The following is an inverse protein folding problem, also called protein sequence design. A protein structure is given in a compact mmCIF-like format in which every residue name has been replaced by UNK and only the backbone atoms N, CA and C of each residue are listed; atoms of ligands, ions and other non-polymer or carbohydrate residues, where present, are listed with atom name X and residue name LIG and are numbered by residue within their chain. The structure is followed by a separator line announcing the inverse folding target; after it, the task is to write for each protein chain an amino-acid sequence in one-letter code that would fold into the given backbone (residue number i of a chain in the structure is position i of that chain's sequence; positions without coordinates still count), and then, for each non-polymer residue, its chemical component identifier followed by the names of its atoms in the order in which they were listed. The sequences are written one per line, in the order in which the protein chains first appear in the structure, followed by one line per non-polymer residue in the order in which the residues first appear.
data_IF_727472724704
#
_entry.id   IF_727472724704
#
_cell.length_a   1.000
_cell.length_b   1.000
_cell.length_c   1.000
_cell.angle_alpha   90.00
_cell.angle_beta   90.00
_cell.angle_gamma   90.00
#
_symmetry.space_group_name_H-M   'P 1'
#
loop_
_entity.id
_entity.type
_entity.pdbx_description
1 polymer ?
#
# COMPACT_ATOMS: atom_id res chain seq x y z
N UNK A 1 24.03 -15.02 18.08
CA UNK A 1 22.68 -14.90 16.62
C UNK A 1 21.64 -14.30 16.55
N UNK A 2 21.37 -13.64 17.68
CA UNK A 2 19.76 -12.75 17.84
C UNK A 2 20.61 -10.92 17.75
N UNK A 3 21.75 -10.65 17.31
CA UNK A 3 21.99 -9.50 17.95
C UNK A 3 22.45 -9.00 16.07
N UNK A 4 22.24 -9.88 15.25
CA UNK A 4 22.31 -10.17 13.82
C UNK A 4 21.07 -9.35 12.95
N UNK A 5 20.12 -10.16 13.55
CA UNK A 5 18.60 -10.13 13.21
C UNK A 5 17.86 -9.03 13.93
N UNK A 6 18.55 -8.32 15.08
CA UNK A 6 17.89 -6.90 15.58
C UNK A 6 18.36 -6.02 14.52
N UNK A 7 19.66 -5.72 14.26
CA UNK A 7 20.14 -5.21 13.31
C UNK A 7 19.86 -4.92 11.71
N UNK A 8 19.08 -6.22 11.26
CA UNK A 8 18.00 -6.42 10.18
C UNK A 8 16.76 -5.81 10.48
N UNK A 9 16.29 -6.14 11.48
CA UNK A 9 15.26 -5.33 12.10
C UNK A 9 15.17 -3.93 12.14
N UNK A 10 16.00 -3.30 12.44
CA UNK A 10 16.23 -1.77 12.67
C UNK A 10 16.79 -0.94 11.50
N UNK A 11 17.97 -1.93 10.65
CA UNK A 11 17.64 -1.43 8.68
C UNK A 11 16.66 -1.49 7.75
N UNK A 12 15.75 -2.51 8.36
CA UNK A 12 14.25 -2.79 7.59
C UNK A 12 13.41 -1.72 8.17
N UNK A 13 13.00 -1.39 9.64
CA UNK A 13 12.09 -0.25 9.92
C UNK A 13 12.94 1.35 9.58
N UNK A 14 14.23 1.68 9.38
CA UNK A 14 14.07 3.21 8.86
C UNK A 14 14.21 2.77 7.48
N UNK A 15 14.69 2.06 6.75
CA UNK A 15 13.10 2.26 5.36
C UNK A 15 11.74 2.46 5.45
N UNK A 16 11.10 1.85 6.06
CA UNK A 16 9.68 2.18 6.16
C UNK A 16 9.36 3.14 7.21
N UNK A 17 10.33 3.61 7.89
CA UNK A 17 9.86 4.89 8.72
C UNK A 17 10.41 5.73 7.26
N UNK A 18 11.32 6.09 6.45
CA UNK A 18 11.33 6.76 5.15
C UNK A 18 9.93 7.05 4.37
N UNK A 19 9.58 5.68 3.78
CA UNK A 19 8.47 5.51 3.43
C UNK A 19 7.50 6.90 3.92
N UNK A 20 7.02 6.38 5.76
CA UNK A 20 6.14 6.46 6.09
C UNK A 20 5.92 8.29 6.09
N UNK A 21 7.51 8.69 6.61
CA UNK A 21 7.66 10.48 6.49
C UNK A 21 7.26 11.00 5.00
N UNK A 22 7.84 10.38 3.97
CA UNK A 22 7.11 10.51 2.72
C UNK A 22 5.62 10.80 1.77
N UNK A 23 5.09 9.85 2.80
CA UNK A 23 3.85 9.65 2.48
C UNK A 23 3.20 10.46 3.69
N UNK A 24 3.41 10.95 4.99
CA UNK A 24 2.35 11.42 5.80
C UNK A 24 1.97 13.09 5.23
N UNK A 25 2.86 13.57 4.49
CA UNK A 25 2.26 15.25 4.10
C UNK A 25 1.21 14.83 3.06
N UNK A 26 1.48 13.70 2.17
CA UNK A 26 0.52 13.51 0.72
C UNK A 26 -1.10 13.25 1.73
N UNK A 27 -0.91 12.41 2.60
CA UNK A 27 -2.18 12.07 3.50
C UNK A 27 -2.93 13.29 3.60
N UNK A 28 -2.08 14.38 4.37
CA UNK A 28 -2.59 15.81 5.00
C UNK A 28 -2.97 16.65 3.85
N UNK A 29 -2.65 16.35 2.63
CA UNK A 29 -2.96 17.01 1.35
C UNK A 29 -4.53 16.65 1.02
N UNK A 30 -4.78 15.40 1.03
CA UNK A 30 -5.70 14.89 0.41
C UNK A 30 -6.98 15.02 1.13
N UNK A 31 -7.08 15.85 2.82
CA UNK A 31 -7.94 16.52 3.24
C UNK A 31 -8.27 17.88 3.08
N UNK A 32 -7.18 18.26 2.26
CA UNK A 32 -7.39 19.85 1.48
C UNK A 32 -8.92 19.90 0.47
N UNK A 33 -10.08 20.58 1.02
CA UNK A 33 -11.39 20.65 0.35
C UNK A 33 -11.24 21.00 -1.58
N UNK A 34 -11.72 20.56 -2.44
CA UNK A 34 -11.68 21.11 -3.63
C UNK A 34 -10.59 20.04 -4.51
N UNK A 35 -9.86 19.06 -3.86
CA UNK A 35 -8.77 18.28 -5.09
C UNK A 35 -9.80 16.89 -5.01
N UNK A 36 -9.93 16.51 -6.83
CA UNK A 36 -10.67 15.19 -6.71
C UNK A 36 -9.54 14.54 -6.61
N UNK A 37 -9.36 13.50 -5.93
CA UNK A 37 -8.13 12.58 -5.69
C UNK A 37 -8.02 11.48 -6.43
N UNK A 38 -6.52 11.35 -6.87
CA UNK A 38 -5.58 11.03 -7.77
C UNK A 38 -6.27 8.91 -7.55
N UNK A 39 -7.27 8.66 -6.47
CA UNK A 39 -7.53 7.23 -6.13
C UNK A 39 -8.87 6.93 -5.85
N UNK A 40 -9.68 7.28 -6.69
CA UNK A 40 -10.62 6.18 -7.54
C UNK A 40 -11.02 5.28 -8.67
N UNK A 41 -9.93 4.76 -8.87
CA UNK A 41 -10.09 3.18 -9.93
C UNK A 41 -10.53 2.07 -9.03
N UNK A 42 -11.20 1.86 -8.21
CA UNK A 42 -12.10 1.10 -7.99
C UNK A 42 -13.17 0.97 -6.99
N UNK A 43 -14.00 1.82 -7.94
CA UNK A 43 -15.34 1.91 -7.90
C UNK A 43 -15.84 1.64 -9.31
N UNK A 44 -16.84 0.08 -9.01
CA UNK A 44 -17.19 -0.27 -10.48
C UNK A 44 -18.27 0.98 -11.33
N UNK A 45 -18.06 0.23 -12.23
CA UNK A 45 -18.85 1.62 -12.83
C UNK A 45 -20.39 1.76 -12.88
N UNK A 46 -20.72 2.55 -12.64
CA UNK A 46 -22.16 2.59 -11.88
C UNK A 46 -23.04 2.47 -13.15
N UNK A 47 -24.06 1.64 -13.03
CA UNK A 47 -24.76 1.22 -14.17
C UNK A 47 -25.73 2.22 -14.80
N UNK A 48 -25.98 2.11 -15.83
CA UNK A 48 -27.01 3.35 -16.58
C UNK A 48 -28.04 4.03 -15.71
N UNK A 49 -28.65 3.17 -14.64
CA UNK A 49 -30.18 3.55 -13.61
C UNK A 49 -29.18 4.61 -12.56
N UNK A 50 -27.73 4.16 -11.98
CA UNK A 50 -27.09 4.85 -11.06
C UNK A 50 -26.51 5.79 -11.42
N UNK A 51 -26.09 6.17 -12.83
CA UNK A 51 -25.98 7.72 -13.52
C UNK A 51 -26.61 8.15 -13.75
N UNK A 52 -28.03 7.70 -13.93
CA UNK A 52 -29.17 8.86 -13.92
C UNK A 52 -29.47 9.40 -12.94
N UNK A 53 -29.92 8.16 -11.82
CA UNK A 53 -30.08 9.05 -10.62
C UNK A 53 -29.20 9.79 -9.72
N UNK A 54 -28.18 9.78 -10.47
CA UNK A 54 -26.82 10.54 -10.25
C UNK A 54 -27.11 12.23 -11.29
N UNK A 55 -27.57 12.24 -11.95
CA UNK A 55 -27.72 13.45 -12.38
C UNK A 55 -28.70 14.41 -12.48
N UNK A 56 -29.73 13.33 -11.69
CA UNK A 56 -31.17 13.68 -11.55
C UNK A 56 -31.05 14.55 -9.91
N UNK A 57 -29.86 13.86 -9.16
CA UNK A 57 -29.71 14.59 -8.10
C UNK A 57 -28.74 15.62 -8.26
N UNK A 58 -27.75 15.90 -9.10
CA UNK A 58 -27.00 16.80 -9.28
C UNK A 58 -27.81 18.35 -10.31
N UNK A 59 -28.94 17.79 -10.68
CA UNK A 59 -29.72 18.42 -11.46
C UNK A 59 -31.03 18.83 -10.36
N UNK A 60 -31.49 18.50 -9.43
CA UNK A 60 -31.95 19.21 -8.54
C UNK A 60 -31.32 20.23 -7.41
N UNK A 61 -30.01 19.87 -7.01
CA UNK A 61 -29.28 20.32 -6.51
C UNK A 61 -29.02 22.10 -7.45
N UNK A 62 -28.88 21.89 -8.37
CA UNK A 62 -28.29 23.19 -9.28
C UNK A 62 -29.39 23.73 -9.33
N UNK A 63 -30.92 23.57 -9.33
CA UNK A 63 -32.21 24.17 -9.48
C UNK A 63 -32.44 24.58 -7.75
N UNK A 64 -32.14 24.31 -6.96
CA UNK A 64 -32.13 24.63 -5.45
C UNK A 64 -31.14 25.90 -5.39
N UNK A 65 -30.04 25.68 -5.97
CA UNK A 65 -29.00 26.74 -5.80
C UNK A 65 -29.62 27.79 -6.76
N UNK A 66 -29.86 28.02 -7.85
CA UNK A 66 -30.34 28.97 -8.70
C UNK A 66 -31.99 29.21 -7.50
N UNK A 67 -32.86 29.04 -7.01
CA UNK A 67 -33.68 29.54 -6.26
C UNK A 67 -33.17 30.10 -5.07
N UNK A 68 -32.07 29.91 -4.11
CA UNK A 68 -31.45 30.28 -3.27
C UNK A 68 -30.89 31.72 -4.12
N UNK A 69 -29.99 31.83 -5.29
CA UNK A 69 -29.49 32.97 -5.99
C UNK A 69 -30.46 33.98 -6.12
N UNK A 70 -31.74 33.62 -6.65
CA UNK A 70 -32.77 34.31 -6.76
C UNK A 70 -33.22 35.30 -5.09
N UNK A 71 -33.19 34.74 -4.23
CA UNK A 71 -33.86 34.87 -2.48
C UNK A 71 -32.77 35.88 -2.10
N UNK A 72 -31.07 36.08 -2.97
CA UNK A 72 -30.65 36.73 -2.00
C UNK A 72 -29.43 35.66 -1.19
N UNK A 73 -30.08 34.67 -1.19
CA UNK A 73 -28.90 33.64 -0.35
C UNK A 73 -27.79 32.80 -1.33
N UNK A 74 -26.62 33.80 -1.32
CA UNK A 74 -25.54 33.28 -1.80
C UNK A 74 -25.29 31.76 -1.87
N UNK A 75 -24.69 30.93 -3.26
CA UNK A 75 -24.35 29.91 -2.34
C UNK A 75 -23.31 29.33 -1.57
N UNK A 76 -23.38 28.80 -0.48
CA UNK A 76 -22.71 28.06 0.28
C UNK A 76 -21.46 27.41 -0.60
N UNK A 77 -20.43 28.22 -0.64
CA UNK A 77 -19.25 27.76 -2.32
C UNK A 77 -18.92 26.47 -1.87
N UNK A 78 -19.30 26.29 -3.07
CA UNK A 78 -18.59 24.28 -2.87
C UNK A 78 -18.67 23.71 -1.77
N UNK A 79 -19.89 22.83 -1.84
CA UNK A 79 -20.10 21.82 -0.98
C UNK A 79 -18.52 21.41 -1.08
N UNK A 80 -18.02 21.42 0.29
CA UNK A 80 -16.84 20.59 0.15
C UNK A 80 -16.65 19.17 0.25
N UNK A 81 -16.02 19.22 -1.11
CA UNK A 81 -15.78 17.53 -1.58
C UNK A 81 -16.03 17.01 -0.30
N UNK A 82 -17.16 15.67 0.13
CA UNK A 82 -17.48 15.19 1.39
C UNK A 82 -15.87 14.96 1.96
N UNK A 83 -16.12 15.21 3.28
CA UNK A 83 -14.87 14.79 4.27
C UNK A 83 -14.19 13.61 4.16
N UNK A 84 -13.21 13.18 3.49
CA UNK A 84 -12.88 11.72 3.27
C UNK A 84 -12.82 11.13 4.76
N UNK A 85 -14.12 10.39 5.48
CA UNK A 85 -13.91 9.86 6.54
C UNK A 85 -12.85 8.76 6.82
N UNK A 86 -12.89 7.91 5.56
CA UNK A 86 -11.91 6.76 5.90
C UNK A 86 -10.48 7.71 5.67
N UNK A 87 -9.61 8.58 5.00
CA UNK A 87 -8.85 9.47 4.97
C UNK A 87 -8.34 10.35 6.88
N UNK A 88 -9.66 10.95 7.49
CA UNK A 88 -9.26 11.33 8.68
C UNK A 88 -9.07 10.01 9.72
N UNK A 89 -9.36 9.11 9.24
CA UNK A 89 -9.35 8.13 10.58
C UNK A 89 -8.29 6.97 10.49
N UNK A 90 -7.49 7.21 8.93
CA UNK A 90 -6.27 6.85 8.47
C UNK A 90 -4.95 7.29 9.41
N UNK A 91 -5.39 9.00 9.15
CA UNK A 91 -4.61 9.90 9.85
C UNK A 91 -4.93 10.25 11.26
N UNK A 92 -5.79 9.91 12.09
CA UNK A 92 -5.56 9.46 13.49
C UNK A 92 -4.92 8.33 13.98
N UNK A 93 -5.47 7.19 13.45
CA UNK A 93 -4.85 5.83 13.56
C UNK A 93 -3.29 5.95 13.09
N UNK A 94 -2.68 6.62 12.39
CA UNK A 94 -1.24 6.63 12.25
C UNK A 94 -0.44 7.49 12.88
N UNK A 95 -1.12 9.25 13.60
CA UNK A 95 -1.05 9.79 14.59
C UNK A 95 -0.70 9.07 15.95
N UNK A 96 -1.66 8.14 16.24
CA UNK A 96 -1.80 7.41 17.31
C UNK A 96 -0.75 6.89 17.72
N UNK A 97 -0.77 5.44 16.49
CA UNK A 97 0.45 4.64 16.66
C UNK A 97 1.94 5.00 16.64
N UNK A 98 2.31 6.34 15.85
CA UNK A 98 3.53 7.06 15.59
C UNK A 98 4.26 7.25 17.37
N UNK A 99 2.90 8.31 18.05
CA UNK A 99 2.65 8.40 19.07
C UNK A 99 3.28 7.55 20.07
N UNK A 100 2.38 6.40 20.15
CA UNK A 100 2.71 4.99 21.02
C UNK A 100 4.06 4.09 20.70
N UNK A 101 4.68 4.77 19.68
CA UNK A 101 5.99 3.70 19.16
C UNK A 101 7.00 4.88 19.40
N UNK A 102 6.89 5.69 20.23
CA UNK A 102 7.92 6.94 20.18
C UNK A 102 7.86 6.89 21.63
N UNK A 103 6.66 6.55 22.62
CA UNK A 103 7.12 6.24 23.50
C UNK A 103 7.32 4.93 24.64
N UNK A 104 7.25 4.16 23.72
CA UNK A 104 7.87 2.87 23.79
C UNK A 104 8.81 2.68 23.36
N UNK A 105 9.76 3.31 22.46
CA UNK A 105 10.84 3.53 22.27
C UNK A 105 11.56 3.75 23.46
N UNK A 106 11.14 5.27 23.84
CA UNK A 106 12.04 6.37 24.49
C UNK A 106 11.81 5.26 26.29
N UNK A 107 10.47 4.72 26.61
CA UNK A 107 10.48 4.04 27.85
C UNK A 107 11.56 2.48 27.92
N UNK A 108 11.70 2.15 26.53
CA UNK A 108 12.86 0.76 26.69
C UNK A 108 14.02 1.43 26.69
N UNK A 109 14.07 2.70 26.11
CA UNK A 109 16.12 2.75 26.33
C UNK A 109 16.23 4.02 27.60
N UNK A 110 15.06 3.99 28.16
CA UNK A 110 15.35 4.96 29.83
C UNK A 110 15.06 6.60 29.63
N UNK A 111 14.89 6.80 28.64
CA UNK A 111 15.20 8.32 27.66
C UNK A 111 13.99 9.04 28.48
N UNK A 112 12.69 8.71 29.71
CA UNK A 112 12.05 9.39 29.87
C UNK A 112 10.63 9.38 29.17
N UNK A 113 10.14 10.10 28.91
CA UNK A 113 8.90 10.98 27.99
C UNK A 113 9.46 12.06 26.64
N UNK A 114 8.72 11.20 26.05
CA UNK A 114 9.08 11.90 24.65
C UNK A 114 8.42 13.76 24.67
N UNK A 115 9.11 14.41 24.18
CA UNK A 115 8.42 16.26 23.75
C UNK A 115 7.45 16.30 22.84
N UNK A 116 6.46 16.70 23.02
CA UNK A 116 5.37 16.93 21.82
C UNK A 116 5.80 17.46 20.45
N UNK A 117 5.53 16.51 19.25
CA UNK A 117 6.05 16.76 17.85
C UNK A 117 4.96 16.32 17.02
N UNK A 118 4.95 16.77 16.23
CA UNK A 118 3.79 15.77 14.76
C UNK A 118 4.64 14.92 13.98
N UNK A 119 3.89 14.54 13.55
CA UNK A 119 4.20 12.64 12.87
C UNK A 119 5.98 12.75 12.36
N UNK A 120 6.68 13.55 11.21
CA UNK A 120 7.47 13.26 10.67
C UNK A 120 9.03 13.56 12.08
N UNK A 121 8.56 14.52 12.34
CA UNK A 121 9.57 14.78 13.54
C UNK A 121 9.42 13.67 14.58
N UNK A 122 8.69 13.40 14.77
CA UNK A 122 8.78 11.84 15.87
C UNK A 122 9.19 10.35 15.59
N UNK A 123 8.76 10.61 13.76
CA UNK A 123 9.83 9.47 13.02
C UNK A 123 11.22 9.67 12.96
N UNK A 124 11.54 11.20 12.54
CA UNK A 124 12.95 10.95 13.05
C UNK A 124 13.71 11.26 14.30
N UNK A 125 12.95 11.40 15.38
CA UNK A 125 13.83 11.04 16.43
C UNK A 125 13.91 9.13 16.62
N UNK A 126 12.32 8.56 16.04
CA UNK A 126 12.57 7.31 16.46
C UNK A 126 13.85 6.42 15.50
N UNK A 127 13.75 6.88 14.34
CA UNK A 127 15.12 6.75 13.20
C UNK A 127 16.43 7.61 14.06
N UNK A 128 16.64 8.28 14.38
CA UNK A 128 17.62 8.42 14.98
C UNK A 128 18.19 7.74 16.39
N UNK A 129 17.24 6.71 16.78
CA UNK A 129 17.30 5.88 18.38
C UNK A 129 17.91 4.70 17.42
N UNK A 130 17.94 4.33 16.40
CA UNK A 130 17.37 3.02 15.54
C UNK A 130 18.98 2.07 15.88
N UNK A 131 19.69 2.68 15.90
CA UNK A 131 21.21 1.93 16.16
C UNK A 131 20.88 1.62 17.84
N UNK A 132 20.91 2.39 18.33
CA UNK A 132 20.26 1.88 20.59
C UNK A 132 19.51 1.05 20.14
N UNK A 133 18.43 0.56 19.78
CA UNK A 133 16.88 -0.30 19.71
C UNK A 133 17.97 -1.41 19.06
N UNK A 134 18.89 -1.43 18.44
CA UNK A 134 19.23 -2.88 17.71
C UNK A 134 20.34 -3.29 19.10
N UNK A 135 20.62 -2.50 19.73
CA UNK A 135 20.73 -3.79 21.32
C UNK A 135 19.77 -4.12 21.89
N UNK A 136 18.32 -4.33 21.35
CA UNK A 136 17.33 -4.58 22.25
C UNK A 136 16.33 -5.35 20.98
N UNK A 137 16.59 -6.80 20.54
CA UNK A 137 15.85 -7.24 19.94
C UNK A 137 14.43 -7.40 19.54
N UNK A 138 13.62 -7.50 20.55
CA UNK A 138 12.13 -7.64 20.81
C UNK A 138 11.69 -6.22 20.26
N UNK A 139 12.35 -5.33 20.96
CA UNK A 139 11.79 -3.90 20.73
C UNK A 139 11.99 -3.95 19.12
N UNK A 140 13.63 -4.08 18.86
CA UNK A 140 14.09 -3.68 17.42
C UNK A 140 12.66 -4.64 16.32
N UNK A 141 12.41 -5.69 16.71
CA UNK A 141 11.06 -6.68 15.69
C UNK A 141 9.94 -5.43 15.78
N UNK A 142 9.30 -5.14 17.20
CA UNK A 142 8.09 -4.33 17.56
C UNK A 142 7.93 -3.00 16.80
N UNK A 143 9.49 -1.89 16.44
CA UNK A 143 9.36 -0.83 15.77
C UNK A 143 9.40 -1.49 14.61
N UNK A 144 9.85 -2.17 13.49
CA UNK A 144 9.31 -2.73 12.73
C UNK A 144 7.56 -3.35 12.07
N UNK A 145 7.71 -3.78 13.14
CA UNK A 145 6.11 -4.42 12.55
C UNK A 145 5.57 -2.93 12.66
N UNK A 146 5.40 -1.89 13.40
CA UNK A 146 4.68 -0.73 13.77
C UNK A 146 4.90 0.19 12.55
N UNK A 147 6.09 0.16 12.03
CA UNK A 147 6.13 1.12 10.98
C UNK A 147 5.80 0.66 9.95
N UNK A 148 5.94 -0.78 9.54
CA UNK A 148 5.21 -1.65 8.71
C UNK A 148 3.77 -1.23 8.48
N UNK A 149 3.29 -1.45 9.71
CA UNK A 149 1.86 -1.86 9.78
C UNK A 149 1.36 -0.32 9.22
N UNK A 150 1.52 0.91 9.78
CA UNK A 150 1.20 2.33 9.44
C UNK A 150 1.83 2.76 8.05
N UNK A 151 2.65 2.44 7.63
CA UNK A 151 2.98 2.82 5.85
C UNK A 151 2.39 1.88 5.16
N UNK A 152 1.57 0.79 5.40
CA UNK A 152 1.01 0.09 4.66
C UNK A 152 -0.86 0.76 4.76
N UNK A 153 -0.72 1.03 6.09
CA UNK A 153 -2.15 1.90 6.04
C UNK A 153 -2.17 3.44 5.34
N UNK A 154 -1.18 3.89 5.36
CA UNK A 154 -1.02 5.01 4.60
C UNK A 154 -1.12 4.21 2.70
N UNK A 155 -0.41 3.53 2.44
CA UNK A 155 -0.36 3.37 1.14
C UNK A 155 -1.94 2.85 0.55
N UNK A 156 -2.42 1.86 1.46
CA UNK A 156 -3.94 2.15 0.98
C UNK A 156 -4.47 3.49 0.99
N UNK A 157 -4.40 3.99 2.23
CA UNK A 157 -5.62 5.27 2.05
C UNK A 157 -5.19 6.36 0.83
N UNK A 158 -3.62 6.39 0.48
CA UNK A 158 -3.30 7.19 -0.72
C UNK A 158 -3.79 6.19 -2.00
N UNK A 159 -4.11 5.29 -2.26
CA UNK A 159 -4.22 4.67 -3.28
C UNK A 159 -3.65 4.04 -4.37
N UNK A 160 -1.94 3.99 -3.39
CA UNK A 160 -0.73 3.22 -4.14
C UNK A 160 -0.95 2.30 -5.13
N UNK A 161 -0.88 2.07 -6.22
CA UNK A 161 -1.03 0.97 -6.74
C UNK A 161 0.72 -0.04 -6.42
N UNK A 162 -0.10 -1.44 -5.21
CA UNK A 162 0.83 -1.77 -5.26
C UNK A 162 1.85 -2.66 -5.83
N UNK A 163 3.34 -2.61 -5.63
CA UNK A 163 4.01 -3.59 -6.09
C UNK A 163 4.15 -4.90 -6.33
N UNK A 164 3.66 -5.38 -7.51
CA UNK A 164 3.59 -6.81 -8.23
C UNK A 164 5.09 -7.61 -8.22
N UNK A 165 4.97 -8.42 -7.29
CA UNK A 165 6.05 -9.23 -7.74
C UNK A 165 6.27 -10.38 -8.84
N UNK A 166 7.32 -10.81 -9.16
CA UNK A 166 6.96 -12.37 -10.43
C UNK A 166 6.98 -12.94 -9.53
N UNK A 167 5.91 -14.02 -9.80
CA UNK A 167 6.13 -15.55 -9.42
C UNK A 167 6.87 -16.62 -10.54
N UNK A 168 7.25 -17.02 -10.03
CA UNK A 168 8.19 -18.64 -11.21
C UNK A 168 6.85 -19.27 -11.94
N UNK A 169 7.27 -19.60 -12.87
CA UNK A 169 6.04 -20.25 -13.80
C UNK A 169 4.86 -20.05 -14.56
N UNK A 170 4.33 -20.48 -15.27
CA UNK A 170 3.58 -20.17 -16.27
C UNK A 170 1.81 -20.31 -16.06
N UNK A 171 1.18 -19.10 -16.15
CA UNK A 171 -0.25 -19.27 -15.94
C UNK A 171 -0.58 -20.50 -16.54
N UNK A 172 -1.78 -21.15 -15.86
CA UNK A 172 -2.60 -22.43 -16.11
C UNK A 172 -3.46 -22.48 -17.42
N UNK A 173 -3.97 -20.93 -17.20
CA UNK A 173 -4.88 -20.84 -18.53
C UNK A 173 -4.33 -20.44 -19.26
N UNK A 174 -3.43 -19.47 -19.83
CA UNK A 174 -2.85 -18.52 -20.97
C UNK A 174 -1.39 -19.33 -20.99
N UNK A 175 -0.87 -20.02 -20.73
CA UNK A 175 0.54 -20.78 -20.54
C UNK A 175 1.44 -19.51 -20.72
N UNK A 176 1.27 -17.90 -20.07
CA UNK A 176 2.28 -17.03 -20.19
C UNK A 176 3.11 -16.87 -19.03
N UNK A 177 4.25 -16.36 -18.83
CA UNK A 177 4.79 -15.90 -17.48
C UNK A 177 4.18 -14.76 -17.24
N UNK A 178 3.40 -14.49 -17.08
CA UNK A 178 2.58 -13.58 -16.56
C UNK A 178 2.07 -13.53 -14.91
N UNK A 179 2.31 -14.53 -14.16
CA UNK A 179 1.57 -14.30 -12.98
C UNK A 179 2.08 -13.60 -12.22
N UNK A 180 1.69 -12.49 -11.18
CA UNK A 180 1.88 -11.68 -10.39
C UNK A 180 1.65 -11.65 -9.07
N UNK A 181 2.28 -11.96 -7.89
CA UNK A 181 1.91 -11.92 -6.59
C UNK A 181 1.68 -10.19 -5.99
N UNK A 182 0.74 -10.05 -5.25
CA UNK A 182 0.99 -8.97 -4.94
C UNK A 182 0.81 -9.38 -3.03
N UNK A 183 1.53 -8.71 -2.67
CA UNK A 183 2.43 -9.14 -1.27
C UNK A 183 1.41 -8.59 0.14
N UNK A 184 0.80 -7.05 -0.16
CA UNK A 184 -0.39 -6.81 0.52
C UNK A 184 -1.83 -7.33 0.64
N UNK A 185 -2.01 -8.07 -0.39
CA UNK A 185 -3.51 -8.86 -0.75
C UNK A 185 -3.24 -10.11 -0.51
N UNK A 186 -2.13 -10.55 -0.60
CA UNK A 186 -1.77 -12.04 -0.39
C UNK A 186 -2.37 -12.80 -1.38
N UNK A 187 -2.06 -12.46 -2.33
CA UNK A 187 -3.05 -12.86 -3.98
C UNK A 187 -1.98 -13.10 -5.03
N UNK A 188 -2.01 -13.85 -5.71
CA UNK A 188 -1.65 -13.95 -7.30
C UNK A 188 -2.82 -13.74 -8.18
N UNK A 189 -2.23 -13.23 -9.08
CA UNK A 189 -3.20 -13.10 -10.25
C UNK A 189 -2.45 -12.99 -12.11
N UNK A 190 -2.91 -13.42 -12.66
CA UNK A 190 -2.36 -13.21 -14.27
C UNK A 190 -2.71 -11.77 -15.10
N UNK A 191 -1.49 -11.15 -15.25
CA UNK A 191 -0.98 -9.77 -15.82
C UNK A 191 -1.70 -9.75 -17.39
N UNK A 192 -1.43 -11.29 -18.22
CA UNK A 192 -1.76 -11.29 -19.37
C UNK A 192 -3.78 -10.33 -19.60
N UNK A 193 -3.66 -8.91 -20.18
CA UNK A 193 -4.94 -8.52 -20.32
C UNK A 193 -6.08 -9.88 -21.31
N UNK A 194 -5.66 -11.08 -22.15
CA UNK A 194 -6.34 -12.02 -22.98
C UNK A 194 -5.97 -12.98 -21.99
N UNK A 195 -6.02 -13.71 -20.90
CA UNK A 195 -6.32 -14.50 -19.74
C UNK A 195 -7.66 -14.72 -19.32
N UNK A 196 -8.17 -15.62 -19.53
CA UNK A 196 -9.69 -15.77 -19.01
C UNK A 196 -9.88 -17.32 -18.26
N UNK A 197 -10.16 -17.48 -17.07
CA UNK A 197 -10.37 -18.70 -16.94
C UNK A 197 -11.30 -19.89 -17.20
N UNK A 198 -11.25 -21.41 -17.33
CA UNK A 198 -12.37 -21.96 -17.58
C UNK A 198 -13.58 -22.05 -16.70
N UNK A 199 -13.33 -21.49 -15.46
CA UNK A 199 -14.51 -21.17 -14.99
C UNK A 199 -14.99 -20.33 -15.22
N UNK A 200 -16.84 -20.86 -15.80
CA UNK A 200 -17.90 -19.80 -15.98
C UNK A 200 -18.55 -18.92 -14.97
N UNK A 201 -18.24 -19.27 -13.58
CA UNK A 201 -18.46 -18.53 -12.27
C UNK A 201 -17.80 -17.25 -11.82
N UNK A 202 -16.41 -17.69 -12.57
CA UNK A 202 -15.43 -16.61 -12.39
C UNK A 202 -15.33 -15.28 -12.90
N UNK A 203 -15.97 -14.05 -12.47
CA UNK A 203 -16.19 -12.83 -12.90
C UNK A 203 -14.91 -12.32 -14.02
N UNK A 204 -14.13 -13.30 -14.15
CA UNK A 204 -12.86 -12.68 -14.86
C UNK A 204 -13.11 -13.62 -16.62
N UNK A 205 -14.04 -14.63 -16.51
CA UNK A 205 -14.77 -15.13 -17.94
C UNK A 205 -15.45 -13.76 -19.03
N UNK A 206 -16.17 -12.85 -18.13
CA UNK A 206 -17.07 -11.90 -18.70
C UNK A 206 -17.00 -10.62 -18.91
N UNK A 207 -15.90 -10.11 -17.50
CA UNK A 207 -15.06 -8.77 -17.41
C UNK A 207 -14.01 -8.77 -17.89
N UNK A 208 -13.80 -7.70 -18.46
CA UNK A 208 -11.92 -7.12 -18.93
C UNK A 208 -11.92 -6.43 -18.07
N UNK A 209 -11.97 -6.08 -17.11
CA UNK A 209 -11.69 -5.23 -15.82
C UNK A 209 -11.21 -6.01 -15.05
N UNK A 210 -11.67 -7.60 -14.38
CA UNK A 210 -11.52 -8.77 -13.49
C UNK A 210 -10.46 -9.28 -14.10
N UNK A 211 -9.47 -9.73 -13.26
CA UNK A 211 -8.50 -10.88 -13.50
C UNK A 211 -8.92 -12.14 -12.71
N UNK A 212 -8.56 -13.20 -13.53
CA UNK A 212 -8.60 -14.98 -12.23
C UNK A 212 -7.42 -14.20 -11.61
N UNK A 213 -7.93 -14.30 -9.86
CA UNK A 213 -7.02 -14.04 -8.54
C UNK A 213 -7.33 -15.20 -7.66
N UNK A 214 -5.73 -16.36 -7.33
CA UNK A 214 -5.41 -16.69 -6.23
C UNK A 214 -5.21 -16.54 -5.41
N UNK A 215 -6.34 -16.77 -4.55
CA UNK A 215 -5.29 -16.03 -2.60
C UNK A 215 -5.55 -17.72 -2.08
N UNK A 216 -4.66 -17.22 -0.80
CA UNK A 216 -3.71 -18.18 -0.26
C UNK A 216 -4.32 -19.36 -0.27
N UNK A 217 -5.57 -19.67 -0.08
CA UNK A 217 -6.06 -21.06 0.27
C UNK A 217 -6.01 -21.58 -1.29
N UNK A 218 -5.87 -21.28 -2.38
CA UNK A 218 -5.29 -21.52 -3.50
C UNK A 218 -3.92 -21.74 -4.25
N UNK A 219 -2.72 -21.56 -3.11
CA UNK A 219 -1.49 -21.24 -4.14
C UNK A 219 -0.75 -22.88 -4.22
N UNK A 220 -1.59 -23.43 -3.24
CA UNK A 220 -0.76 -25.08 -3.33
C UNK A 220 -1.57 -25.68 -4.59
N UNK A 221 -2.75 -24.97 -5.32
CA UNK A 221 -3.06 -25.22 -6.49
C UNK A 221 -2.63 -24.79 -7.66
N UNK A 222 -2.12 -24.14 -7.22
CA UNK A 222 -1.71 -22.87 -8.68
C UNK A 222 -0.05 -23.61 -8.30
N UNK A 223 0.17 -24.02 -7.48
CA UNK A 223 1.95 -23.91 -7.48
C UNK A 223 2.08 -25.89 -8.27
N UNK A 224 1.38 -26.06 -8.18
CA UNK A 224 0.98 -27.64 -8.69
C UNK A 224 0.79 -27.61 -10.18
N UNK A 225 0.00 -26.65 -10.63
CA UNK A 225 -0.81 -26.37 -12.14
C UNK A 225 0.40 -25.51 -12.80
N UNK A 226 0.90 -24.63 -12.08
CA UNK A 226 1.94 -23.65 -13.18
C UNK A 226 3.69 -23.85 -13.14
N UNK A 227 3.94 -25.52 -12.47
CA UNK A 227 4.70 -25.53 -12.34
C UNK A 227 5.86 -24.57 -11.52
N UNK A 228 5.02 -23.50 -10.63
CA UNK A 228 5.62 -23.01 -9.74
C UNK A 228 6.26 -23.70 -7.90
N UNK A 229 6.40 -23.08 -7.27
CA UNK A 229 6.59 -23.74 -5.49
C UNK A 229 5.38 -22.66 -4.93
N UNK A 230 4.92 -23.26 -4.54
CA UNK A 230 4.23 -22.88 -3.05
C UNK A 230 4.80 -22.03 -2.17
N UNK A 231 5.86 -22.42 -1.62
CA UNK A 231 7.06 -22.46 -0.58
C UNK A 231 7.94 -21.18 -1.06
N UNK A 232 7.91 -21.11 -2.09
CA UNK A 232 8.19 -19.72 -3.49
C UNK A 232 7.24 -18.69 -3.08
N UNK A 233 5.94 -18.91 -3.28
CA UNK A 233 4.97 -18.04 -3.45
C UNK A 233 4.70 -17.23 -2.33
N UNK A 234 5.23 -18.02 -1.28
CA UNK A 234 4.28 -17.62 0.10
C UNK A 234 5.75 -16.28 0.61
N UNK A 235 7.15 -17.29 0.24
CA UNK A 235 8.18 -16.47 0.45
C UNK A 235 8.10 -15.53 -0.05
N UNK A 236 7.47 -15.13 -1.76
CA UNK A 236 7.45 -13.82 -2.15
C UNK A 236 6.71 -12.46 -1.77
N UNK A 237 5.38 -12.95 -1.73
CA UNK A 237 4.28 -12.39 -0.67
C UNK A 237 4.82 -11.55 0.79
N UNK A 238 6.09 -13.09 1.07
CA UNK A 238 6.37 -12.77 2.79
C UNK A 238 7.77 -11.89 2.32
N UNK A 239 8.31 -11.65 1.09
CA UNK A 239 9.93 -11.52 0.94
C UNK A 239 9.68 -10.48 0.29
N UNK A 240 9.15 -9.40 -0.58
CA UNK A 240 9.01 -8.13 0.03
C UNK A 240 8.88 -7.28 0.72
N UNK A 241 9.49 -8.20 2.33
CA UNK A 241 9.82 -7.51 3.16
C UNK A 241 11.50 -7.09 3.14
N UNK A 242 12.17 -7.94 2.23
CA UNK A 242 13.60 -7.85 1.92
C UNK A 242 14.53 -7.77 0.80
N UNK A 243 14.06 -7.34 -0.32
CA UNK A 243 14.04 -7.50 -1.59
C UNK A 243 14.37 -5.96 -2.32
N UNK A 244 14.85 -5.10 -2.12
CA UNK A 244 15.52 -3.80 -3.02
C UNK A 244 17.21 -4.00 -2.62
N UNK A 245 18.02 -4.73 -2.79
CA UNK A 245 19.73 -4.43 -2.82
C UNK A 245 20.04 -5.08 -3.94
N UNK A 246 20.29 -4.02 -4.88
CA UNK A 246 21.38 -3.81 -5.67
C UNK A 246 21.76 -5.29 -7.20
N UNK A 247 20.82 -5.28 -8.22
CA UNK A 247 22.03 -5.42 -9.35
C UNK A 247 22.31 -4.41 -10.33
N UNK A 248 23.02 -3.78 -9.94
CA UNK A 248 23.94 -2.94 -11.59
C UNK A 248 25.23 -2.58 -11.28
N UNK A 249 26.25 -3.64 -11.24
CA UNK A 249 27.36 -2.88 -11.39
C UNK A 249 28.32 -4.56 -11.61
N UNK A 250 27.83 -5.30 -12.75
CA UNK A 250 29.10 -6.22 -13.15
C UNK A 250 29.47 -6.13 -14.52
N UNK A 251 30.15 -5.42 -15.10
CA UNK A 251 30.71 -5.14 -16.56
C UNK A 251 31.83 -4.45 -16.53
N UNK A 252 33.22 -5.14 -16.10
CA UNK A 252 34.60 -4.87 -16.54
C UNK A 252 35.58 -6.25 -16.27
N UNK A 253 35.51 -6.49 -17.76
CA UNK A 253 36.95 -7.38 -17.88
C UNK A 253 37.01 -8.70 -18.14
N UNK A 254 37.04 -9.00 -19.44
CA UNK A 254 38.06 -9.68 -20.16
C UNK A 254 38.13 -9.16 -21.42
N UNK A 255 39.54 -9.20 -22.37
CA UNK A 255 40.16 -9.06 -23.22
C UNK A 255 41.57 -9.02 -22.70
N UNK A 256 41.96 -10.52 -22.50
CA UNK A 256 43.31 -11.35 -22.62
C UNK A 256 43.60 -11.21 -24.21
N UNK A 257 44.51 -11.04 -24.50
CA UNK A 257 45.17 -11.29 -26.20
C UNK A 257 45.35 -12.66 -26.30
N UNK A 258 44.97 -12.71 -27.67
CA UNK A 258 45.60 -13.42 -28.58
C UNK A 258 46.17 -13.25 -30.45
N UNK A 259 47.31 -13.80 -30.27
CA UNK A 259 48.28 -13.37 -31.48
C UNK A 259 48.57 -11.81 -31.87
#
# INVERSE_FOLDING_TARGET
MTSGLATQHTARAARWIDILRRQSPELLTELTPGRPGAGTRSRPPLGPAALRALGERDAAERAEALLGEQHGLGPLGASAAPIRLHVSDAIRDITDGVVELEEAVWEKLGLGRPPRADVPQRLGRVAALLDDVAGHPVLARHVLDECRRMARRCGRTLGDPETMVRVNGRCPWCDSVSLRAMPAWRTVLCVNPGCRCTDEECPCADNAAHRHSWTETGWAQLAAEAGADADEIAALVDTDADTDAGTDRVGRSVEAGAA
#
